data_IF_170828513693
#
_entry.id   IF_170828513693
#
_cell.length_a   1.000
_cell.length_b   1.000
_cell.length_c   1.000
_cell.angle_alpha   90.00
_cell.angle_beta   90.00
_cell.angle_gamma   90.00
#
_symmetry.space_group_name_H-M   'P 1'
#
loop_
_entity.id
_entity.type
_entity.pdbx_description
1 polymer ?
#
# COMPACT_ATOMS: atom_id res chain seq x y z
N UNK A 1 1.40 -6.18 -12.77
CA UNK A 1 -0.08 -6.37 -11.74
C UNK A 1 0.12 -6.22 -10.56
N UNK A 2 -0.45 -5.91 -9.63
CA UNK A 2 -0.32 -5.79 -8.28
C UNK A 2 -1.74 -6.49 -7.37
N UNK A 3 -1.87 -7.50 -6.97
CA UNK A 3 -3.25 -7.89 -6.07
C UNK A 3 -2.62 -7.32 -4.32
N UNK A 4 -3.83 -6.99 -3.74
CA UNK A 4 -4.26 -7.09 -2.50
C UNK A 4 -4.91 -7.93 -2.03
N UNK A 5 -4.35 -8.44 -1.30
CA UNK A 5 -5.73 -9.43 -0.43
C UNK A 5 -5.83 -8.79 1.08
N UNK A 6 -6.48 -8.28 0.65
CA UNK A 6 -7.26 -7.25 2.34
C UNK A 6 -7.61 -8.37 3.12
N UNK A 7 -8.24 -9.77 3.34
CA UNK A 7 -8.53 -10.81 4.08
C UNK A 7 -7.23 -11.27 4.45
N UNK A 8 -6.30 -11.77 4.07
CA UNK A 8 -4.92 -12.53 4.49
C UNK A 8 -4.18 -11.58 4.69
N UNK A 9 -3.93 -9.95 4.36
CA UNK A 9 -2.85 -9.10 4.26
C UNK A 9 -1.45 -9.63 3.50
N UNK A 10 -2.07 -10.00 2.12
CA UNK A 10 -0.91 -10.09 1.54
C UNK A 10 -0.78 -8.61 -0.08
N UNK A 11 0.41 -8.68 -0.47
CA UNK A 11 0.60 -8.18 -1.61
C UNK A 11 1.29 -8.87 -2.31
N UNK A 12 0.47 -8.97 -3.55
CA UNK A 12 1.64 -10.17 -4.16
C UNK A 12 1.58 -9.45 -6.01
N UNK A 13 2.93 -9.72 -6.58
CA UNK A 13 3.02 -8.87 -7.70
C UNK A 13 2.99 -10.11 -8.80
N UNK A 14 2.20 -9.78 -9.71
CA UNK A 14 2.16 -11.02 -10.92
C UNK A 14 2.29 -10.10 -12.06
N UNK A 15 3.17 -11.18 -12.89
CA UNK A 15 4.23 -10.97 -14.00
C UNK A 15 3.40 -11.67 -15.04
N UNK A 16 3.26 -11.37 -16.67
CA UNK A 16 3.07 -11.88 -17.60
C UNK A 16 2.11 -12.99 -17.12
N UNK A 17 0.94 -12.95 -15.88
CA UNK A 17 -0.26 -13.64 -15.97
C UNK A 17 0.50 -15.17 -14.53
N UNK A 18 1.87 -14.86 -14.42
CA UNK A 18 1.84 -15.72 -13.67
C UNK A 18 2.38 -14.89 -11.88
N UNK A 19 2.54 -15.84 -10.65
CA UNK A 19 2.54 -15.38 -9.60
C UNK A 19 4.73 -14.76 -9.58
N UNK A 20 4.73 -13.87 -9.09
CA UNK A 20 6.17 -13.51 -8.82
C UNK A 20 6.79 -13.55 -8.02
N UNK A 21 6.05 -12.67 -6.80
CA UNK A 21 5.92 -12.83 -5.62
C UNK A 21 5.06 -12.31 -4.61
N UNK A 22 5.23 -12.96 -3.18
CA UNK A 22 4.22 -12.60 -2.36
C UNK A 22 4.97 -12.25 -0.84
N UNK A 23 4.39 -10.59 -0.72
CA UNK A 23 4.90 -9.73 0.51
C UNK A 23 4.18 -9.53 1.36
N UNK A 24 4.32 -10.07 2.62
CA UNK A 24 3.19 -9.61 3.57
C UNK A 24 3.21 -8.13 4.00
N UNK A 25 1.81 -7.69 3.95
CA UNK A 25 1.69 -6.34 4.15
C UNK A 25 0.61 -6.00 5.19
N UNK A 26 0.35 -4.59 6.01
CA UNK A 26 -0.89 -4.32 6.83
C UNK A 26 -1.25 -3.15 6.17
N UNK A 27 -2.61 -3.59 5.94
CA UNK A 27 -3.77 -2.38 5.20
C UNK A 27 -4.47 -1.62 6.68
N UNK A 28 -5.51 -1.18 5.92
CA UNK A 28 -6.32 -0.38 6.71
C UNK A 28 -7.02 -1.46 7.76
N UNK A 29 -7.13 -0.99 9.56
CA UNK A 29 -7.36 -1.63 10.46
C UNK A 29 -9.24 -1.43 10.32
N UNK A 30 -9.36 -0.46 9.73
CA UNK A 30 -11.66 -0.82 9.99
C UNK A 30 -11.82 0.09 11.57
N UNK A 31 -10.50 0.92 11.85
CA UNK A 31 -11.51 1.51 13.21
C UNK A 31 -11.48 2.65 12.63
N UNK A 32 -12.44 3.77 13.78
CA UNK A 32 -12.98 4.97 13.25
C UNK A 32 -11.53 5.76 14.05
N UNK A 33 -11.20 6.98 13.11
CA UNK A 33 -10.13 8.25 13.66
C UNK A 33 -11.00 9.25 13.02
N UNK A 34 -10.07 10.37 13.41
CA UNK A 34 -10.48 11.67 13.22
C UNK A 34 -8.86 12.08 12.89
N UNK A 35 -9.34 12.67 11.47
CA UNK A 35 -8.13 13.36 10.71
C UNK A 35 -8.87 15.17 10.31
N UNK A 36 -8.40 16.22 11.05
CA UNK A 36 -8.59 17.47 10.59
C UNK A 36 -9.59 17.57 11.10
N UNK A 37 -10.57 17.46 11.90
CA UNK A 37 -11.31 17.33 12.66
C UNK A 37 -12.86 16.53 11.72
N UNK A 38 -12.35 15.57 10.89
CA UNK A 38 -13.38 15.12 10.09
C UNK A 38 -13.18 13.35 10.27
N UNK A 39 -14.37 12.91 10.85
CA UNK A 39 -14.40 11.46 11.20
C UNK A 39 -14.57 10.34 9.99
N UNK A 40 -13.35 8.99 10.12
CA UNK A 40 -13.55 8.10 8.77
C UNK A 40 -13.18 7.15 9.44
N UNK A 41 -13.35 6.34 8.67
CA UNK A 41 -12.99 4.61 8.59
C UNK A 41 -11.63 4.37 7.99
N UNK A 42 -10.87 3.93 9.04
CA UNK A 42 -9.52 3.45 8.40
C UNK A 42 -9.34 1.86 7.52
N UNK A 43 -10.10 2.36 6.57
CA UNK A 43 -9.98 1.12 5.36
C UNK A 43 -9.34 1.48 4.13
N UNK A 44 -8.63 0.46 3.54
CA UNK A 44 -8.03 0.52 2.26
C UNK A 44 -9.29 -0.34 1.89
N UNK A 45 -9.41 1.24 0.08
CA UNK A 45 -10.70 0.57 -0.78
C UNK A 45 -10.07 -0.47 -1.38
N UNK A 46 -11.29 -0.97 -2.22
CA UNK A 46 -11.50 -2.35 -3.05
C UNK A 46 -11.57 -1.74 -4.64
N UNK A 47 -11.15 -2.40 -5.28
CA UNK A 47 -11.48 -2.16 -6.52
C UNK A 47 -10.32 -2.16 -7.50
N UNK A 48 -9.95 -2.02 -8.44
CA UNK A 48 -8.94 -1.63 -9.78
C UNK A 48 -8.55 -0.34 -10.14
N UNK A 49 -6.92 -0.01 -9.59
CA UNK A 49 -6.38 0.71 -9.30
C UNK A 49 -5.03 1.18 -10.04
N UNK A 50 -4.30 1.94 -10.58
CA UNK A 50 -3.42 1.99 -11.32
C UNK A 50 -2.19 2.92 -11.14
N UNK A 51 -1.39 2.47 -10.31
CA UNK A 51 0.31 3.72 -9.80
C UNK A 51 0.02 4.59 -10.90
N UNK A 52 -0.33 6.10 -10.07
CA UNK A 52 -0.42 7.43 -10.82
C UNK A 52 0.71 8.19 -10.68
N UNK A 53 1.06 7.96 -9.09
CA UNK A 53 2.47 9.09 -8.56
C UNK A 53 3.20 8.40 -7.49
N UNK A 54 4.51 8.64 -7.69
CA UNK A 54 5.70 7.99 -6.85
C UNK A 54 6.53 9.26 -6.27
N UNK A 55 6.97 9.16 -4.95
CA UNK A 55 7.73 9.97 -4.17
C UNK A 55 8.68 9.04 -4.00
N UNK A 56 10.10 9.22 -4.37
CA UNK A 56 11.58 8.79 -4.11
C UNK A 56 12.06 9.35 -2.18
N UNK A 57 11.58 9.08 -1.52
CA UNK A 57 11.52 9.88 -0.28
C UNK A 57 10.57 9.57 0.83
N UNK A 58 10.64 10.50 1.42
CA UNK A 58 9.64 10.12 2.82
C UNK A 58 8.88 11.17 2.56
N UNK A 59 7.25 11.42 3.18
CA UNK A 59 6.29 11.87 2.89
C UNK A 59 5.84 11.98 4.26
N UNK A 60 6.00 12.90 4.91
CA UNK A 60 5.45 12.96 6.25
C UNK A 60 3.90 13.86 5.85
N UNK A 61 2.70 13.47 6.50
CA UNK A 61 1.56 14.30 6.63
C UNK A 61 0.49 13.82 7.99
N UNK A 62 -0.37 14.35 8.04
CA UNK A 62 -1.26 14.23 9.87
C UNK A 62 -1.49 13.16 9.90
N UNK A 63 -1.31 11.72 9.25
CA UNK A 63 -1.24 10.54 9.77
C UNK A 63 -0.29 9.67 9.53
N UNK A 64 0.66 9.83 9.48
CA UNK A 64 1.88 9.64 9.54
C UNK A 64 2.96 9.67 8.74
N UNK A 65 4.42 8.88 8.63
CA UNK A 65 5.28 9.11 7.29
C UNK A 65 5.31 7.90 6.34
N UNK A 66 5.51 7.90 5.17
CA UNK A 66 5.17 6.84 4.13
C UNK A 66 6.68 6.70 3.62
N UNK A 67 7.13 5.84 3.55
CA UNK A 67 8.64 5.98 2.89
C UNK A 67 8.56 5.31 0.91
N UNK A 68 8.67 6.27 0.93
CA UNK A 68 9.01 6.05 -0.58
C UNK A 68 7.54 5.35 -1.63
N UNK A 69 6.35 6.12 -1.06
CA UNK A 69 5.23 5.66 -1.43
C UNK A 69 4.95 5.51 -2.89
N UNK A 70 4.24 4.92 -3.61
CA UNK A 70 2.87 4.56 -4.83
C UNK A 70 1.98 4.80 -4.56
N UNK A 71 1.69 6.19 -5.07
CA UNK A 71 -0.13 6.37 -4.70
C UNK A 71 -0.85 5.59 -5.80
N UNK A 72 -1.88 5.07 -5.41
CA UNK A 72 -2.46 4.31 -6.55
C UNK A 72 -4.22 5.08 -6.53
N UNK A 73 -4.79 5.63 -5.18
CA UNK A 73 -5.99 6.17 -5.32
C UNK A 73 -5.94 7.26 -4.52
N UNK A 74 -6.33 8.51 -4.52
CA UNK A 74 -6.71 9.33 -3.66
C UNK A 74 -5.94 9.29 -2.40
N UNK A 75 -4.80 9.64 -2.77
CA UNK A 75 -4.15 9.82 -1.43
C UNK A 75 -3.24 8.23 -0.79
N UNK A 76 -3.75 7.45 -1.08
CA UNK A 76 -3.70 5.81 -0.56
C UNK A 76 -2.35 5.39 -1.64
N UNK A 77 -1.47 4.64 -0.54
CA UNK A 77 -0.41 4.08 -1.36
C UNK A 77 0.40 3.12 -0.68
N UNK A 78 1.23 2.49 -1.61
CA UNK A 78 2.05 0.95 -0.90
C UNK A 78 3.37 1.91 -0.30
N UNK A 79 3.56 1.83 0.50
CA UNK A 79 4.50 2.16 1.05
C UNK A 79 5.37 1.58 1.98
N UNK A 80 6.90 1.65 1.80
CA UNK A 80 7.35 1.39 3.48
C UNK A 80 7.18 1.95 4.92
N UNK A 81 7.43 0.91 6.07
CA UNK A 81 7.28 0.77 6.93
C UNK A 81 8.19 0.12 7.90
N UNK A 82 8.56 0.63 9.07
CA UNK A 82 9.24 0.14 10.01
C UNK A 82 8.56 -1.50 11.06
N UNK A 83 6.97 -0.89 10.85
CA UNK A 83 6.00 -2.10 11.66
C UNK A 83 5.05 -2.53 10.85
N UNK A 84 5.23 -3.38 10.49
CA UNK A 84 4.36 -4.22 9.20
C UNK A 84 4.09 -5.62 10.12
N UNK A 85 2.86 -5.62 11.03
CA UNK A 85 2.38 -6.43 11.43
C UNK A 85 1.48 -7.58 10.56
N UNK A 86 1.56 -9.03 11.01
CA UNK A 86 0.50 -9.92 9.88
C UNK A 86 -0.86 -9.68 9.94
N UNK A 87 -1.54 -8.27 10.54
CA UNK A 87 -3.13 -7.60 10.45
C UNK A 87 -2.73 -6.81 10.29
N UNK A 88 -4.33 -6.32 9.98
CA UNK A 88 -4.23 -4.80 9.48
C UNK A 88 -4.29 -3.77 10.68
N UNK A 89 -3.35 -2.72 10.87
CA UNK A 89 -3.37 -1.46 11.73
C UNK A 89 -3.05 -0.03 10.84
N UNK A 90 -3.06 -0.16 9.78
CA UNK A 90 -3.11 1.26 9.05
C UNK A 90 -4.11 2.07 8.73
N UNK A 91 -4.29 3.60 8.53
CA UNK A 91 -5.40 4.19 8.52
C UNK A 91 -5.79 4.03 7.00
N UNK A 92 -5.38 3.48 6.01
CA UNK A 92 -6.12 2.68 4.79
C UNK A 92 -4.27 2.93 3.60
N UNK A 93 -3.70 3.60 3.61
CA UNK A 93 -2.23 2.79 3.20
C UNK A 93 -1.74 1.38 3.48
N UNK A 94 -1.16 1.03 2.22
CA UNK A 94 -0.64 -0.61 2.31
C UNK A 94 0.97 -0.63 2.91
N UNK A 95 0.85 -0.47 3.53
CA UNK A 95 2.44 -1.00 4.05
C UNK A 95 3.05 -2.40 4.00
N UNK A 96 4.56 -1.80 3.19
CA UNK A 96 5.42 -3.70 3.22
C UNK A 96 6.55 -3.11 3.98
N UNK A 97 7.62 -3.74 4.30
CA UNK A 97 8.61 -3.04 5.24
C UNK A 97 9.27 -2.01 4.25
N UNK A 98 10.55 -1.78 5.25
CA UNK A 98 11.20 -0.71 4.17
C UNK A 98 12.36 -1.17 3.23
N UNK A 99 12.72 -2.47 3.85
CA UNK A 99 13.73 -3.44 2.83
C UNK A 99 13.30 -3.57 0.99
N UNK A 100 11.25 -3.46 1.41
CA UNK A 100 10.32 -4.31 0.62
C UNK A 100 10.60 -2.93 -0.54
N UNK A 101 10.15 -2.09 0.12
CA UNK A 101 9.81 -0.89 -0.71
C UNK A 101 10.97 -0.91 -1.70
N UNK A 102 12.15 -0.59 -1.11
CA UNK A 102 13.52 -0.12 -1.60
C UNK A 102 14.19 -1.28 -2.64
N UNK A 103 13.42 -2.70 -2.56
CA UNK A 103 13.46 -3.61 -3.75
C UNK A 103 12.37 -3.07 -4.68
N UNK A 104 11.41 -2.64 -4.51
CA UNK A 104 10.43 -2.84 -5.34
C UNK A 104 10.65 -0.79 -6.57
N UNK A 105 11.35 -0.64 -5.87
CA UNK A 105 11.74 0.67 -6.66
C UNK A 105 13.29 0.26 -7.60
N UNK A 106 13.91 -0.68 -6.85
CA UNK A 106 15.24 -0.89 -7.82
C UNK A 106 15.35 -1.88 -8.62
N UNK A 107 14.38 -2.80 -8.52
CA UNK A 107 13.68 -3.44 -9.09
C UNK A 107 12.99 -3.36 -10.62
N UNK A 108 12.28 -2.27 -10.66
CA UNK A 108 11.27 -1.24 -11.04
C UNK A 108 10.03 -2.12 -11.20
N UNK A 109 9.37 -3.23 -10.04
CA UNK A 109 8.58 -3.55 -9.94
C UNK A 109 6.97 -3.41 -10.00
N UNK A 110 7.08 -1.77 -9.89
CA UNK A 110 5.40 -1.12 -9.86
C UNK A 110 5.79 0.17 -10.38
N UNK A 111 5.90 0.39 -11.99
CA UNK A 111 6.01 1.46 -11.96
C UNK A 111 4.97 2.26 -12.18
N UNK A 112 4.92 3.76 -12.80
CA UNK A 112 3.42 4.24 -12.87
C UNK A 112 2.91 3.94 -14.09
N UNK A 113 1.35 3.64 -13.71
CA UNK A 113 1.08 2.78 -14.44
C UNK A 113 0.27 1.56 -14.23
N UNK A 114 1.21 0.60 -13.32
CA UNK A 114 1.12 -0.64 -12.87
C UNK A 114 -0.32 -0.64 -12.12
N UNK A 115 -0.73 -1.67 -12.69
CA UNK A 115 -2.60 -2.08 -12.36
C UNK A 115 -2.30 -2.23 -10.40
N UNK A 116 -3.09 -1.77 -9.50
CA UNK A 116 -3.51 -2.59 -8.18
C UNK A 116 -5.00 -2.50 -8.20
N UNK A 117 -5.12 -4.53 -7.89
CA UNK A 117 -6.38 -4.77 -7.76
C UNK A 117 -6.30 -4.90 -6.04
N UNK A 118 -7.08 -4.54 -5.55
CA UNK A 118 -7.42 -4.40 -4.33
C UNK A 118 -8.73 -5.29 -4.34
N UNK A 119 -8.80 -6.72 -3.12
CA UNK A 119 -9.86 -7.30 -2.60
C UNK A 119 -9.92 -7.66 -1.54
N UNK A 120 -11.34 -8.37 -1.12
CA UNK A 120 -11.34 -8.43 0.21
C UNK A 120 -11.76 -10.10 -0.26
#
# INVERSE_FOLDING_TARGET
MVEIDLEDDLLMIVRDGELDYTLNTSTGGGYLYRDEGVTAVADTPNGQFQIYRQVDGMVVDSLGALWRPKFFTDGFAIHGDSYVPPYPVSHGCVRISDEAIDWVWADDVMPIGTIVWVYS
#
